data_IF_206661585307
#
_entry.id   IF_206661585307
#
_cell.length_a   1.000
_cell.length_b   1.000
_cell.length_c   1.000
_cell.angle_alpha   90.00
_cell.angle_beta   90.00
_cell.angle_gamma   90.00
#
_symmetry.space_group_name_H-M   'P 1'
#
loop_
_entity.id
_entity.type
_entity.pdbx_description
1 polymer ?
#
# COMPACT_ATOMS: atom_id res chain seq x y z
N UNK A 1 -7.91 -27.14 -13.69
CA UNK A 1 -8.31 -26.52 -13.14
C UNK A 1 -8.51 -26.02 -12.65
N UNK A 2 -9.19 -26.04 -12.61
CA UNK A 2 -9.72 -25.40 -11.74
C UNK A 2 -9.12 -24.11 -11.25
N UNK A 3 -8.70 -24.17 -10.53
CA UNK A 3 -7.90 -23.59 -9.84
C UNK A 3 -7.24 -22.10 -9.92
N UNK A 4 -8.03 -22.18 -10.57
CA UNK A 4 -7.81 -20.10 -11.47
C UNK A 4 -7.99 -19.33 -10.41
N UNK A 5 -9.37 -19.55 -9.93
CA UNK A 5 -9.30 -18.24 -8.86
C UNK A 5 -8.88 -17.89 -7.78
N UNK A 6 -8.20 -18.62 -7.13
CA UNK A 6 -7.09 -18.21 -6.52
C UNK A 6 -5.73 -17.32 -7.13
N UNK A 7 -5.49 -17.93 -8.30
CA UNK A 7 -4.58 -17.34 -9.04
C UNK A 7 -4.94 -15.71 -9.08
N UNK A 8 -6.06 -15.67 -9.62
CA UNK A 8 -6.44 -14.74 -9.89
C UNK A 8 -6.34 -13.20 -8.72
N UNK A 9 -6.78 -13.56 -7.51
CA UNK A 9 -6.28 -13.05 -6.45
C UNK A 9 -4.88 -12.23 -6.61
N UNK A 10 -4.02 -13.50 -6.83
CA UNK A 10 -2.54 -13.24 -6.33
C UNK A 10 -2.22 -11.94 -7.23
N UNK A 11 -3.16 -11.87 -8.23
CA UNK A 11 -2.42 -11.28 -9.56
C UNK A 11 -2.69 -9.64 -8.99
N UNK A 12 -3.56 -9.72 -8.06
CA UNK A 12 -3.95 -8.51 -7.93
C UNK A 12 -3.35 -7.85 -7.27
N UNK A 13 -1.63 -8.10 -6.00
CA UNK A 13 -1.32 -7.54 -5.27
C UNK A 13 -0.16 -7.06 -5.72
N UNK A 14 0.73 -5.81 -5.68
CA UNK A 14 1.69 -5.31 -6.69
C UNK A 14 2.87 -5.34 -5.21
N UNK A 15 4.03 -5.18 -5.73
CA UNK A 15 5.54 -5.16 -5.21
C UNK A 15 6.07 -3.79 -5.68
N UNK A 16 6.50 -2.82 -4.82
CA UNK A 16 6.64 -1.15 -4.64
C UNK A 16 8.33 -1.42 -3.88
N UNK A 17 9.03 -0.92 -4.71
CA UNK A 17 10.65 -0.69 -3.84
C UNK A 17 11.10 0.28 -4.06
N UNK A 18 11.76 1.25 -2.83
CA UNK A 18 12.30 2.22 -2.51
C UNK A 18 13.51 2.27 -2.22
N UNK A 19 14.52 2.65 -2.69
CA UNK A 19 15.93 2.92 -2.10
C UNK A 19 16.01 3.85 -0.91
N UNK A 20 16.38 3.45 0.31
CA UNK A 20 16.81 4.65 0.95
C UNK A 20 18.65 4.36 1.08
N UNK A 21 19.29 5.94 0.62
CA UNK A 21 20.35 5.67 0.92
C UNK A 21 21.37 5.69 2.23
N UNK A 22 20.60 6.19 2.95
CA UNK A 22 21.08 5.77 4.43
C UNK A 22 20.83 4.32 4.95
N UNK A 23 19.38 3.73 4.82
CA UNK A 23 18.88 2.45 5.39
C UNK A 23 18.62 1.10 4.69
N UNK A 24 19.00 1.28 3.48
CA UNK A 24 19.09 -0.10 2.47
C UNK A 24 17.66 0.58 1.93
N UNK A 25 16.84 -0.98 1.35
CA UNK A 25 15.84 -0.45 0.34
C UNK A 25 15.36 -1.25 1.24
N UNK A 26 13.51 -0.38 0.81
CA UNK A 26 12.18 -0.57 1.43
C UNK A 26 11.65 -1.47 0.84
N UNK A 27 11.20 -2.88 0.26
CA UNK A 27 10.03 -3.45 -0.38
C UNK A 27 8.45 -3.35 0.36
N UNK A 28 7.50 -2.88 -0.42
CA UNK A 28 6.45 -3.15 0.08
C UNK A 28 5.12 -3.61 -0.81
N UNK A 29 4.99 -4.61 -0.58
CA UNK A 29 3.76 -5.73 -0.65
C UNK A 29 2.54 -5.13 -0.35
N UNK A 30 1.30 -4.87 -1.44
CA UNK A 30 0.19 -4.68 -1.15
C UNK A 30 -0.61 -4.80 -2.21
N UNK A 31 -2.32 -5.20 -1.54
CA UNK A 31 -3.51 -5.46 -2.62
C UNK A 31 -3.56 -4.23 -3.10
N UNK A 32 -4.75 -3.97 -4.01
CA UNK A 32 -5.41 -2.92 -5.09
C UNK A 32 -6.04 -2.52 -3.85
N UNK A 33 -6.71 -3.13 -2.93
CA UNK A 33 -7.71 -2.49 -1.65
C UNK A 33 -7.10 -0.98 -1.39
N UNK A 34 -5.65 -0.83 -1.22
CA UNK A 34 -4.78 0.04 -0.89
C UNK A 34 -4.79 1.23 -2.13
N UNK A 35 -4.28 1.10 -3.42
CA UNK A 35 -4.60 2.59 -4.26
C UNK A 35 -5.63 2.42 -4.73
N UNK A 36 -6.92 1.76 -4.70
CA UNK A 36 -7.92 1.67 -5.38
C UNK A 36 -9.16 2.38 -4.53
N UNK A 37 -8.33 2.77 -2.88
CA UNK A 37 -9.04 3.15 -1.97
C UNK A 37 -10.20 4.70 -2.08
N UNK A 38 -11.60 4.38 -2.48
CA UNK A 38 -12.21 5.72 -2.61
C UNK A 38 -12.33 6.69 -1.55
N UNK A 39 -12.25 7.84 -2.10
CA UNK A 39 -12.93 9.05 -0.92
C UNK A 39 -14.67 9.25 -1.08
N UNK A 40 -14.41 10.33 -0.27
CA UNK A 40 -15.93 10.80 -0.40
C UNK A 40 -16.64 10.75 -1.39
N UNK A 41 -15.91 11.30 -2.46
CA UNK A 41 -16.15 12.00 -3.66
C UNK A 41 -15.91 10.28 -5.14
N UNK A 42 -15.74 9.42 -4.15
CA UNK A 42 -14.98 8.50 -5.50
C UNK A 42 -14.06 7.86 -6.13
N UNK A 43 -13.11 9.38 -5.65
CA UNK A 43 -11.44 9.34 -6.32
C UNK A 43 -10.62 8.12 -5.47
N UNK A 44 -10.14 7.25 -6.16
CA UNK A 44 -8.92 6.27 -5.76
C UNK A 44 -8.02 6.77 -4.98
N UNK A 45 -7.26 6.41 -3.82
CA UNK A 45 -5.75 7.11 -3.31
C UNK A 45 -4.99 7.48 -3.98
N UNK A 46 -4.83 6.43 -5.44
CA UNK A 46 -3.87 5.73 -6.34
C UNK A 46 -2.32 5.50 -6.22
N UNK A 47 -1.83 5.32 -6.88
CA UNK A 47 -0.73 4.58 -6.72
C UNK A 47 0.92 6.12 -7.05
N UNK A 48 0.14 7.54 -7.62
CA UNK A 48 0.80 8.48 -7.01
C UNK A 48 1.36 8.87 -5.69
N UNK A 49 0.04 8.67 -5.79
CA UNK A 49 0.05 9.34 -3.86
C UNK A 49 0.69 8.52 -2.82
N UNK A 50 0.51 7.39 -3.40
CA UNK A 50 1.24 6.24 -2.28
C UNK A 50 2.69 6.39 -2.42
N UNK A 51 3.42 6.23 -3.71
CA UNK A 51 4.38 6.31 -4.21
C UNK A 51 5.50 7.43 -3.49
N UNK A 52 4.55 8.50 -3.62
CA UNK A 52 5.02 10.29 -2.66
C UNK A 52 5.31 9.65 -1.08
N UNK A 53 4.09 9.14 -0.52
CA UNK A 53 4.03 8.92 1.10
C UNK A 53 5.26 8.22 0.79
N UNK A 54 5.88 6.61 0.47
CA UNK A 54 6.76 6.13 0.75
C UNK A 54 8.37 6.61 0.41
N UNK A 55 8.26 7.55 -0.68
CA UNK A 55 9.37 8.35 -0.99
C UNK A 55 9.90 8.75 0.31
N UNK A 56 8.98 9.70 1.33
CA UNK A 56 9.14 10.62 2.47
C UNK A 56 9.13 9.91 3.61
N UNK A 57 8.87 8.68 3.65
CA UNK A 57 8.57 7.46 5.08
C UNK A 57 9.79 6.17 5.03
N UNK A 58 9.98 6.03 4.12
CA UNK A 58 10.89 4.88 3.65
C UNK A 58 12.10 5.20 4.60
N UNK A 59 12.59 6.00 5.23
CA UNK A 59 13.60 6.48 6.37
C UNK A 59 12.84 5.91 7.48
N UNK A 60 11.67 5.51 7.62
CA UNK A 60 10.74 5.16 9.33
C UNK A 60 11.29 3.82 9.19
N UNK A 61 11.13 3.22 10.68
CA UNK A 61 11.03 1.49 10.68
C UNK A 61 10.06 1.17 9.87
N UNK A 62 10.06 -0.74 9.71
CA UNK A 62 8.58 -1.38 9.07
C UNK A 62 7.51 -0.29 9.84
N UNK A 63 7.19 -0.88 11.31
CA UNK A 63 5.99 -0.42 11.32
C UNK A 63 5.55 1.20 11.44
N UNK A 64 6.08 1.79 11.28
CA UNK A 64 6.40 3.48 11.36
C UNK A 64 5.46 3.30 9.63
N UNK A 65 6.42 2.95 8.81
CA UNK A 65 5.83 2.84 7.48
C UNK A 65 4.27 2.72 7.02
N UNK A 66 3.76 1.38 8.16
CA UNK A 66 2.48 0.81 7.97
C UNK A 66 1.97 1.54 8.05
N UNK A 67 2.17 2.36 9.09
CA UNK A 67 1.40 3.21 10.14
C UNK A 67 1.20 4.17 9.51
N UNK A 68 1.92 5.03 8.87
CA UNK A 68 1.54 6.39 7.99
C UNK A 68 0.84 6.26 6.83
N UNK A 69 0.99 4.92 6.24
CA UNK A 69 0.80 4.73 5.28
C UNK A 69 -1.13 3.82 5.31
N UNK A 70 -1.46 3.58 6.51
CA UNK A 70 -2.64 2.90 6.93
C UNK A 70 -3.72 4.66 7.39
N UNK A 71 -3.12 5.17 7.71
CA UNK A 71 -3.24 6.77 8.63
C UNK A 71 -4.18 7.31 6.94
N UNK A 72 -3.09 7.47 6.14
CA UNK A 72 -3.31 8.15 5.18
C UNK A 72 -4.31 7.81 4.45
N UNK A 73 -4.40 6.47 3.94
CA UNK A 73 -5.67 6.04 3.40
C UNK A 73 -7.14 5.95 3.97
N UNK A 74 -6.83 6.02 4.87
CA UNK A 74 -7.79 6.35 6.08
C UNK A 74 -8.62 7.85 6.14
N UNK A 75 -7.61 8.78 6.25
CA UNK A 75 -7.82 10.06 5.93
C UNK A 75 -8.41 10.52 5.18
N UNK A 76 -8.11 9.66 3.71
CA UNK A 76 -8.58 10.14 2.65
C UNK A 76 -9.95 9.55 2.43
N UNK A 77 -10.27 8.23 2.96
CA UNK A 77 -11.54 7.51 2.97
C UNK A 77 -12.68 8.44 3.57
N UNK A 78 -12.00 9.29 4.28
CA UNK A 78 -13.14 10.19 5.37
C UNK A 78 -14.22 9.36 5.68
N UNK A 79 -14.11 8.27 6.41
CA UNK A 79 -15.44 7.11 7.01
C UNK A 79 -15.66 6.56 6.54
N UNK A 80 -15.63 6.75 4.86
CA UNK A 80 -15.94 5.67 3.81
C UNK A 80 -15.17 4.03 4.27
N UNK A 81 -16.37 3.04 3.72
CA UNK A 81 -15.92 1.94 3.93
C UNK A 81 -15.19 1.46 2.63
N UNK A 82 -14.54 0.67 2.55
CA UNK A 82 -13.27 -0.24 1.38
C UNK A 82 -14.08 -0.68 1.26
N UNK A 83 -14.63 -0.76 0.04
CA UNK A 83 -15.02 -2.01 -0.42
C UNK A 83 -13.99 -3.53 -0.94
N UNK A 84 -12.64 -3.03 -0.56
CA UNK A 84 -11.56 -4.17 -1.07
C UNK A 84 -11.00 -4.43 0.62
N UNK A 85 -10.62 -5.69 0.85
CA UNK A 85 -9.84 -5.88 1.85
C UNK A 85 -8.22 -5.48 2.03
N UNK A 86 -7.77 -4.38 2.46
CA UNK A 86 -6.63 -4.25 2.39
C UNK A 86 -5.31 -5.09 2.96
N UNK A 87 -4.47 -5.20 2.26
CA UNK A 87 -3.30 -6.38 2.66
C UNK A 87 -2.04 -5.39 2.54
N UNK A 88 -1.05 -5.39 3.61
CA UNK A 88 0.13 -4.59 3.45
C UNK A 88 1.17 -5.17 4.32
N UNK A 89 2.57 -5.62 3.43
CA UNK A 89 3.43 -6.22 4.29
C UNK A 89 4.72 -5.14 3.58
N UNK A 90 5.66 -4.71 4.79
CA UNK A 90 6.73 -3.43 4.33
C UNK A 90 7.84 -4.28 4.54
N UNK A 91 9.12 -4.61 4.29
CA UNK A 91 10.45 -5.30 4.40
C UNK A 91 11.24 -4.33 4.18
N UNK A 92 12.14 -4.17 5.50
CA UNK A 92 13.30 -2.99 5.14
C UNK A 92 14.69 -3.49 5.19
N UNK A 93 15.08 -3.77 4.10
CA UNK A 93 16.47 -4.53 4.24
C UNK A 93 17.60 -3.59 4.81
N UNK A 94 18.21 -4.24 5.45
CA UNK A 94 19.37 -3.24 6.28
C UNK A 94 20.76 -3.44 5.61
#
# INVERSE_FOLDING_TARGET
>A
MPKKNPAKKYDRYEVITQEDPETGDVLIQLSDGLPEAPNATGIMYDYDRLKALIQTSCHLSATDIINVLIQSVDQWMEGQHNPDDITLVVIKKK
#
